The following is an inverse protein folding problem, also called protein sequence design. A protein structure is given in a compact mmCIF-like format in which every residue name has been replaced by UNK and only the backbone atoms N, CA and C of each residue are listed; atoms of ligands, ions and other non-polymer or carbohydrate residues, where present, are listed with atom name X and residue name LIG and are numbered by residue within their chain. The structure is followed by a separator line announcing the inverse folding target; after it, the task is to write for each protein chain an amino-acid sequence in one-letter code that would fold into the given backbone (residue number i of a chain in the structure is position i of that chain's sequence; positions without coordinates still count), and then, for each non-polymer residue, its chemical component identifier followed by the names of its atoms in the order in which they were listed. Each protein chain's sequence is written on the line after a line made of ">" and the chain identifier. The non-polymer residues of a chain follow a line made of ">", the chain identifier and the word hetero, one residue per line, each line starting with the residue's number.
data_IF_169992889963
#
_entry.id   IF_169992889963
#
_cell.length_a   1.000
_cell.length_b   1.000
_cell.length_c   1.000
_cell.angle_alpha   90.00
_cell.angle_beta   90.00
_cell.angle_gamma   90.00
#
_symmetry.space_group_name_H-M   'P 1'
#
loop_
_entity.id
_entity.type
_entity.pdbx_description
1 polymer ?
#
# COMPACT_ATOMS: atom_id res chain seq x y z
N UNK A 1 -16.84 -6.88 -15.73
CA UNK A 1 -16.47 -6.67 -13.77
C UNK A 1 -15.39 -5.49 -13.36
N UNK A 2 -15.68 -4.39 -14.28
CA UNK A 2 -14.73 -2.85 -14.09
C UNK A 2 -15.14 -2.10 -13.02
N UNK A 3 -16.07 -2.32 -12.41
CA UNK A 3 -16.64 -1.27 -11.67
C UNK A 3 -16.74 -1.18 -10.35
N UNK A 4 -17.19 -2.07 -9.88
CA UNK A 4 -16.72 -2.34 -8.11
C UNK A 4 -15.92 -2.69 -7.64
N UNK A 5 -14.93 -3.26 -8.54
CA UNK A 5 -13.72 -3.67 -7.58
C UNK A 5 -12.33 -2.69 -7.67
N UNK A 6 -12.59 -1.62 -9.05
CA UNK A 6 -11.51 -0.14 -9.14
C UNK A 6 -12.18 0.63 -8.35
N UNK A 7 -13.14 0.67 -7.67
CA UNK A 7 -13.89 1.90 -6.70
C UNK A 7 -13.29 1.29 -5.30
N UNK A 8 -13.35 -0.16 -4.67
CA UNK A 8 -12.65 -0.55 -3.63
C UNK A 8 -10.90 -0.51 -3.23
N UNK A 9 -10.33 -0.86 -3.99
CA UNK A 9 -9.17 -0.34 -3.58
C UNK A 9 -8.76 1.15 -3.65
N UNK A 10 -9.46 2.07 -4.70
CA UNK A 10 -9.32 3.23 -4.87
C UNK A 10 -9.71 3.58 -3.00
N UNK A 11 -10.75 3.16 -2.61
CA UNK A 11 -11.35 3.32 -1.20
C UNK A 11 -9.81 3.03 -0.09
N UNK A 12 -9.17 1.90 -0.28
CA UNK A 12 -8.20 1.49 0.30
C UNK A 12 -6.66 2.32 0.84
N UNK A 13 -6.72 3.28 -0.28
CA UNK A 13 -5.28 4.02 -0.72
C UNK A 13 -5.69 5.83 -0.80
N UNK A 14 -6.92 6.00 -0.81
CA UNK A 14 -7.39 7.32 -1.00
C UNK A 14 -7.59 8.15 0.50
N UNK A 15 -7.79 7.64 1.50
CA UNK A 15 -7.73 8.05 2.83
C UNK A 15 -6.81 7.44 3.70
N UNK A 16 -6.31 8.62 5.01
CA UNK A 16 -5.74 8.07 5.80
C UNK A 16 -6.39 7.17 6.81
N UNK A 17 -5.89 5.86 6.96
CA UNK A 17 -6.20 4.65 8.42
C UNK A 17 -5.31 4.73 9.27
N UNK A 18 -6.52 4.89 10.49
CA UNK A 18 -5.66 5.21 11.77
C UNK A 18 -6.21 3.81 13.07
N UNK A 19 -6.05 3.81 14.13
CA UNK A 19 -6.06 2.66 15.01
C UNK A 19 -6.79 3.30 16.02
N UNK A 20 -7.84 2.97 16.34
CA UNK A 20 -8.65 3.86 17.17
C UNK A 20 -9.03 2.18 18.18
N UNK A 21 -9.00 2.89 19.89
CA UNK A 21 -9.48 1.71 21.01
C UNK A 21 -10.86 2.19 21.50
N UNK A 22 -11.36 0.63 20.72
CA UNK A 22 -12.98 0.45 21.17
C UNK A 22 -12.85 0.10 22.62
N UNK A 23 -13.47 0.26 23.94
CA UNK A 23 -14.20 -0.34 24.90
C UNK A 23 -15.19 -1.64 24.29
N UNK A 24 -14.98 -2.69 24.89
CA UNK A 24 -16.07 -3.99 24.08
C UNK A 24 -16.45 -3.98 26.08
N UNK A 25 -17.64 -4.42 25.97
CA UNK A 25 -18.29 -4.71 27.43
C UNK A 25 -17.08 -5.71 27.81
N UNK A 26 -16.75 -5.56 29.08
CA UNK A 26 -15.60 -6.40 29.57
C UNK A 26 -14.51 -5.73 30.09
N UNK A 27 -14.21 -4.37 30.06
CA UNK A 27 -13.36 -3.57 30.09
C UNK A 27 -11.99 -3.98 28.85
N UNK A 28 -12.28 -4.81 28.10
CA UNK A 28 -11.73 -4.86 26.99
C UNK A 28 -11.19 -3.84 25.78
N UNK A 29 -10.15 -3.00 25.56
CA UNK A 29 -9.32 -2.13 24.58
C UNK A 29 -9.30 -3.03 23.60
N UNK A 30 -9.83 -3.05 22.19
CA UNK A 30 -9.30 -3.38 21.28
C UNK A 30 -9.24 -2.54 20.00
N UNK A 31 -7.96 -2.21 19.94
CA UNK A 31 -7.77 -1.64 18.05
C UNK A 31 -8.57 -2.47 17.38
N UNK A 32 -9.19 -0.83 16.43
CA UNK A 32 -9.80 -1.13 15.54
C UNK A 32 -9.60 0.03 14.35
N UNK A 33 -8.87 -0.36 13.55
CA UNK A 33 -8.34 0.10 11.98
C UNK A 33 -9.56 0.89 11.24
N UNK A 34 -9.63 2.19 11.28
CA UNK A 34 -10.83 2.78 10.50
C UNK A 34 -9.99 3.67 9.68
N UNK A 35 -11.28 4.33 8.44
CA UNK A 35 -10.38 5.06 7.80
C UNK A 35 -11.06 6.60 8.43
N UNK A 36 -10.15 7.60 8.50
CA UNK A 36 -10.52 9.19 8.13
C UNK A 36 -11.68 9.30 7.33
N UNK A 37 -11.26 10.52 7.14
CA UNK A 37 -11.41 11.85 6.13
C UNK A 37 -10.60 12.33 5.86
N UNK A 38 -9.18 12.48 5.91
CA UNK A 38 -8.17 12.84 5.33
C UNK A 38 -7.69 11.74 4.48
N UNK A 39 -7.66 13.22 3.17
CA UNK A 39 -7.21 12.30 2.19
C UNK A 39 -5.71 12.03 1.94
N UNK A 40 -5.09 10.87 1.30
CA UNK A 40 -3.50 10.96 1.19
C UNK A 40 -3.65 11.86 -0.12
N UNK A 41 -2.21 12.34 0.27
CA UNK A 41 -1.49 13.20 -1.11
C UNK A 41 -1.43 12.12 -2.41
N UNK A 42 -1.33 12.81 -3.73
CA UNK A 42 -1.13 11.69 -4.60
C UNK A 42 0.37 10.38 -4.27
N UNK A 43 0.90 9.36 -4.79
CA UNK A 43 1.73 8.75 -4.12
C UNK A 43 3.12 9.52 -5.16
N UNK A 44 4.38 9.16 -4.63
CA UNK A 44 5.45 9.52 -4.63
C UNK A 44 5.76 8.73 -6.55
N UNK A 45 6.51 9.57 -7.34
CA UNK A 45 7.28 9.04 -8.29
C UNK A 45 6.14 8.72 -9.56
N UNK A 46 4.86 9.26 -9.13
CA UNK A 46 4.04 9.50 -10.61
C UNK A 46 4.06 7.53 -10.45
N UNK A 47 3.48 7.00 -9.73
CA UNK A 47 3.29 5.56 -10.25
C UNK A 47 1.84 5.36 -9.70
N UNK A 48 1.45 4.72 -11.01
CA UNK A 48 0.10 3.69 -10.39
C UNK A 48 -0.46 2.94 -9.64
N UNK A 49 -0.69 3.06 -8.52
CA UNK A 49 -1.19 1.65 -7.50
C UNK A 49 -1.98 0.92 -7.89
N UNK A 50 -1.28 0.12 -7.42
CA UNK A 50 -1.29 -1.53 -8.22
C UNK A 50 -2.26 -2.86 -6.84
N UNK A 51 -3.11 -3.38 -7.17
CA UNK A 51 -3.41 -4.26 -5.87
C UNK A 51 -2.65 -5.51 -6.80
N UNK A 52 -1.90 -6.52 -5.49
CA UNK A 52 -1.57 -7.65 -5.82
C UNK A 52 -2.08 -8.62 -4.09
N UNK A 53 -0.81 -9.45 -3.92
CA UNK A 53 -1.29 -10.14 -2.99
C UNK A 53 -0.23 -9.38 -1.86
N UNK A 54 -0.57 -9.74 -0.70
CA UNK A 54 0.58 -9.77 0.81
C UNK A 54 1.61 -11.08 0.27
N UNK A 55 1.48 -11.75 -0.55
CA UNK A 55 2.62 -12.68 -0.75
C UNK A 55 3.78 -12.94 -2.23
N UNK A 56 4.53 -12.65 -2.38
CA UNK A 56 4.86 -12.64 -3.46
C UNK A 56 6.57 -13.75 -3.52
N UNK A 57 6.97 -13.71 -4.42
CA UNK A 57 8.37 -14.51 -4.67
C UNK A 57 9.20 -13.04 -5.25
N UNK A 58 9.90 -12.84 -5.07
CA UNK A 58 10.94 -11.07 -5.30
C UNK A 58 12.39 -12.26 -5.57
N UNK A 59 13.16 -11.45 -6.52
CA UNK A 59 14.80 -11.60 -6.64
C UNK A 59 15.47 -10.89 -5.82
N UNK A 60 16.58 -11.40 -5.22
CA UNK A 60 17.58 -10.58 -4.38
C UNK A 60 17.41 -9.37 -5.23
N UNK A 61 17.55 -8.75 -6.10
CA UNK A 61 18.07 -7.87 -6.97
C UNK A 61 16.56 -6.71 -6.23
N UNK A 62 15.42 -7.41 -6.67
CA UNK A 62 14.37 -6.88 -6.72
C UNK A 62 14.42 -6.20 -4.48
N UNK A 63 14.71 -7.17 -4.47
CA UNK A 63 14.91 -6.84 -2.60
C UNK A 63 15.69 -5.64 -2.29
N UNK A 64 17.29 -5.70 -2.88
CA UNK A 64 18.07 -4.69 -2.61
C UNK A 64 17.36 -3.80 -3.66
N UNK A 65 16.89 -3.21 -4.47
CA UNK A 65 15.92 -1.83 -5.27
C UNK A 65 15.23 -1.55 -4.01
N UNK A 66 14.60 -2.39 -3.53
CA UNK A 66 13.62 -1.93 -2.20
C UNK A 66 14.02 -1.35 -0.93
N UNK A 67 15.61 -2.01 -0.57
CA UNK A 67 15.76 -1.14 0.70
C UNK A 67 16.62 0.05 0.44
N UNK A 68 16.94 0.06 -0.88
CA UNK A 68 18.06 1.08 -1.58
C UNK A 68 17.17 2.12 -2.20
N UNK A 69 16.30 1.97 -2.60
CA UNK A 69 16.06 3.10 -3.78
C UNK A 69 14.96 3.81 -3.17
N UNK A 70 15.24 5.41 -2.71
CA UNK A 70 14.45 6.61 -2.62
C UNK A 70 13.10 6.56 -2.68
N UNK A 71 12.91 6.19 -4.35
CA UNK A 71 11.18 6.15 -4.64
C UNK A 71 10.55 4.94 -4.21
N UNK A 72 11.37 3.73 -3.64
CA UNK A 72 10.52 2.62 -2.88
C UNK A 72 10.43 3.09 -1.41
N UNK A 73 11.19 3.60 -1.26
CA UNK A 73 11.04 3.80 1.02
C UNK A 73 10.39 4.83 0.50
N UNK A 74 9.95 6.66 -0.09
CA UNK A 74 9.08 7.19 -0.15
C UNK A 74 7.67 6.51 -0.17
N UNK A 75 7.59 5.53 -1.17
CA UNK A 75 6.17 5.03 -1.53
C UNK A 75 5.69 3.87 -0.29
N UNK A 76 7.01 3.39 0.59
CA UNK A 76 6.59 2.58 1.97
C UNK A 76 6.23 3.82 2.84
N UNK A 77 6.76 4.54 2.57
CA UNK A 77 6.69 6.00 3.71
C UNK A 77 5.07 6.57 3.90
N UNK A 78 4.80 6.38 2.08
CA UNK A 78 3.37 6.79 1.61
C UNK A 78 2.20 6.08 2.27
N UNK A 79 2.69 4.64 2.22
CA UNK A 79 1.88 3.21 2.18
C UNK A 79 1.09 3.22 3.70
N UNK A 80 1.98 4.04 4.83
CA UNK A 80 1.82 3.61 6.09
C UNK A 80 0.60 3.17 6.77
N UNK A 81 -0.01 4.39 6.57
CA UNK A 81 -1.36 4.64 7.10
C UNK A 81 -2.32 4.52 6.02
N UNK A 82 -2.06 3.46 5.10
CA UNK A 82 -3.31 2.94 3.98
C UNK A 82 -3.89 2.00 4.37
N UNK A 83 -4.97 1.44 3.80
CA UNK A 83 -5.79 -0.20 4.33
C UNK A 83 -4.75 -1.16 4.00
N UNK A 84 -4.01 -2.11 4.29
CA UNK A 84 -3.34 -3.09 3.86
C UNK A 84 -2.41 -3.07 3.07
N UNK A 85 -0.89 -2.49 3.62
CA UNK A 85 -0.28 -1.89 2.34
C UNK A 85 0.57 -2.73 1.71
N UNK A 86 0.49 -4.38 2.56
CA UNK A 86 0.85 -5.55 1.87
C UNK A 86 0.32 -5.82 0.73
N UNK A 87 -0.95 -5.29 0.58
CA UNK A 87 -1.47 -5.74 -0.96
C UNK A 87 -1.57 -4.74 -1.95
N UNK A 88 -0.68 -3.92 -2.04
CA UNK A 88 -0.29 -2.80 -3.03
C UNK A 88 1.00 -2.38 -3.21
N UNK A 89 2.02 -2.39 -2.39
CA UNK A 89 3.38 -1.86 -1.61
C UNK A 89 4.14 -2.44 -3.17
N UNK A 90 4.49 -3.95 -2.94
CA UNK A 90 5.21 -4.76 -3.74
C UNK A 90 4.68 -5.02 -5.15
N UNK A 91 3.29 -4.91 -5.34
CA UNK A 91 2.80 -4.99 -7.07
C UNK A 91 2.68 -3.42 -7.40
N UNK A 92 2.89 -2.40 -6.93
CA UNK A 92 3.24 -1.16 -7.48
C UNK A 92 4.45 -1.16 -7.81
N UNK A 93 5.39 -1.45 -7.03
CA UNK A 93 7.10 -1.50 -7.08
C UNK A 93 7.27 -2.45 -8.74
N UNK A 94 6.40 -3.52 -8.89
CA UNK A 94 7.08 -4.54 -9.07
C UNK A 94 6.06 -4.18 -11.35
N UNK A 95 5.16 -3.34 -10.99
CA UNK A 95 4.24 -2.85 -12.09
C UNK A 95 4.63 -1.78 -12.63
N UNK A 96 5.07 -0.81 -12.02
CA UNK A 96 5.11 0.68 -12.69
C UNK A 96 6.95 0.41 -13.23
N UNK A 97 6.89 0.23 -14.59
CA UNK A 97 8.09 0.14 -15.58
C UNK A 97 8.99 1.07 -15.49
N UNK A 98 8.87 1.76 -15.75
CA UNK A 98 9.69 3.49 -15.36
C UNK A 98 10.27 3.45 -13.91
N UNK A 99 10.01 2.62 -12.98
CA UNK A 99 10.91 2.56 -11.75
C UNK A 99 12.21 1.54 -12.02
N UNK A 100 11.98 0.64 -13.10
CA UNK A 100 13.41 -0.31 -13.42
C UNK A 100 13.69 -1.07 -12.35
N UNK A 101 12.45 -1.22 -11.69
CA UNK A 101 12.65 -2.70 -11.39
C UNK A 101 13.20 -3.62 -11.15
N UNK A 102 14.10 -4.65 -10.40
CA UNK A 102 14.45 -5.51 -11.09
C UNK A 102 13.49 -7.05 -11.29
N UNK A 103 13.35 -7.48 -12.55
CA UNK A 103 11.99 -8.03 -12.33
C UNK A 103 11.09 -7.80 -12.70
N UNK A 104 10.84 -6.78 -12.79
CA UNK A 104 9.61 -5.92 -13.28
C UNK A 104 8.98 -6.12 -14.39
N UNK A 105 7.14 -6.17 -14.34
CA UNK A 105 6.61 -6.21 -15.65
C UNK A 105 7.31 -5.63 -17.35
N UNK A 106 7.30 -6.04 -17.92
CA UNK A 106 7.75 -5.52 -19.54
C UNK A 106 6.43 -5.37 -20.09
#
# INVERSE_FOLDING_TARGET
>A
IEGRWKSKNKERTEYVWQTFDISKGDNKQVPQLKRTNEKKTSPPGNVEIVKGSAYGAFSRAFIEFVLTSPIAKELLDWSRDTYSPDEHYWATLNYNTHLHSPGGYK
#
